data_IF_808033687117
#
_entry.id   IF_808033687117
#
_cell.length_a   1.000
_cell.length_b   1.000
_cell.length_c   1.000
_cell.angle_alpha   90.00
_cell.angle_beta   90.00
_cell.angle_gamma   90.00
#
_symmetry.space_group_name_H-M   'P 1'
#
loop_
_entity.id
_entity.type
_entity.pdbx_description
1 polymer ?
#
# COMPACT_ATOMS: atom_id res chain seq x y z
N UNK A 1 -3.51 25.31 -14.57
CA UNK A 1 -2.14 25.30 -14.67
C UNK A 1 -2.04 24.24 -13.20
N UNK A 2 -1.83 22.95 -12.81
CA UNK A 2 -1.68 21.65 -12.11
C UNK A 2 -0.66 22.16 -11.29
N UNK A 3 -0.94 22.28 -9.73
CA UNK A 3 0.65 22.35 -9.26
C UNK A 3 0.85 20.57 -9.13
N UNK A 4 2.26 20.57 -9.26
CA UNK A 4 3.29 19.63 -9.48
C UNK A 4 2.95 18.87 -8.09
N UNK A 5 2.93 17.62 -8.08
CA UNK A 5 3.09 16.96 -6.88
C UNK A 5 4.38 16.90 -5.99
N UNK A 6 5.04 17.90 -5.31
CA UNK A 6 6.09 18.11 -4.31
C UNK A 6 5.97 16.97 -3.02
N UNK A 7 6.85 15.74 -4.17
CA UNK A 7 7.37 14.90 -3.26
C UNK A 7 8.23 15.44 -1.87
N UNK A 8 7.62 15.36 -0.97
CA UNK A 8 8.67 15.85 0.25
C UNK A 8 9.64 14.54 0.46
N UNK A 9 10.41 14.55 0.18
CA UNK A 9 11.65 13.68 0.36
C UNK A 9 12.08 13.58 1.79
N UNK A 10 12.44 12.95 2.19
CA UNK A 10 12.65 12.31 3.94
C UNK A 10 14.31 13.11 3.72
N UNK A 11 14.59 13.32 5.34
CA UNK A 11 16.14 14.06 5.23
C UNK A 11 16.77 13.21 4.89
N UNK A 12 16.91 11.68 5.22
CA UNK A 12 17.82 10.94 5.15
C UNK A 12 17.95 10.81 3.39
N UNK A 13 16.69 10.63 2.81
CA UNK A 13 17.27 10.68 1.17
C UNK A 13 17.89 11.68 0.31
N UNK A 14 17.32 12.90 1.37
CA UNK A 14 18.29 14.01 1.21
C UNK A 14 19.81 14.08 1.02
N UNK A 15 20.42 13.71 1.80
CA UNK A 15 21.63 13.17 2.30
C UNK A 15 22.50 12.68 1.12
N UNK A 16 21.39 11.17 0.66
CA UNK A 16 21.95 10.09 -0.14
C UNK A 16 22.04 10.87 -1.80
N UNK A 17 21.08 11.86 -1.28
CA UNK A 17 21.39 11.96 -2.76
C UNK A 17 22.71 13.69 -2.92
N UNK A 18 22.86 14.19 -1.56
CA UNK A 18 23.75 15.04 -1.15
C UNK A 18 25.16 14.16 -1.81
N UNK A 19 24.71 13.21 -1.39
CA UNK A 19 26.67 12.10 -1.36
C UNK A 19 27.07 11.79 -2.71
N UNK A 20 25.62 11.39 -3.25
CA UNK A 20 25.60 10.47 -5.05
C UNK A 20 26.01 12.12 -5.88
N UNK A 21 26.16 13.46 -5.53
CA UNK A 21 26.02 14.69 -6.20
C UNK A 21 27.71 15.50 -5.94
N UNK A 22 28.27 14.81 -4.79
CA UNK A 22 29.51 15.06 -4.37
C UNK A 22 30.04 16.28 -3.86
N UNK A 23 28.67 16.62 -3.11
CA UNK A 23 28.77 18.31 -2.23
C UNK A 23 29.70 17.50 -0.87
N UNK A 24 30.75 18.35 -0.40
CA UNK A 24 31.83 17.91 0.36
C UNK A 24 31.21 18.63 1.67
N UNK A 25 30.74 17.75 3.11
CA UNK A 25 30.19 18.19 4.28
C UNK A 25 30.77 19.39 4.71
N UNK A 26 32.37 19.54 4.46
CA UNK A 26 33.41 20.28 5.56
C UNK A 26 33.75 21.62 4.81
N UNK A 27 32.90 22.57 5.45
CA UNK A 27 33.25 23.55 5.32
C UNK A 27 32.16 24.68 6.80
N UNK A 28 33.54 24.32 7.71
CA UNK A 28 33.25 24.14 8.79
C UNK A 28 32.67 25.75 9.09
N UNK A 29 31.67 26.04 10.21
CA UNK A 29 31.92 27.53 11.55
C UNK A 29 31.43 26.53 12.73
N UNK A 30 32.04 26.97 14.01
CA UNK A 30 32.34 26.21 15.36
C UNK A 30 30.60 25.95 16.14
N UNK A 31 31.16 25.22 17.06
CA UNK A 31 30.49 25.51 18.73
C UNK A 31 30.87 26.72 19.18
N UNK A 32 29.94 27.32 19.74
CA UNK A 32 29.50 27.69 21.05
C UNK A 32 27.88 28.16 21.32
N UNK A 33 27.66 28.39 22.66
CA UNK A 33 26.77 28.23 23.51
C UNK A 33 25.91 29.52 23.86
N UNK A 34 24.88 28.99 24.54
CA UNK A 34 24.30 29.77 25.45
C UNK A 34 22.67 30.94 25.46
N UNK A 35 21.50 31.00 26.21
CA UNK A 35 20.56 31.54 26.81
C UNK A 35 21.11 33.13 26.53
N UNK A 36 19.65 33.28 25.74
CA UNK A 36 18.75 34.41 26.70
C UNK A 36 17.94 35.24 25.95
N UNK A 37 16.61 35.50 26.07
CA UNK A 37 15.60 36.60 25.43
C UNK A 37 15.67 37.84 26.62
N UNK A 38 14.81 38.85 26.57
CA UNK A 38 14.71 39.66 25.31
C UNK A 38 15.44 40.75 24.90
N UNK A 39 15.08 41.95 23.74
CA UNK A 39 14.49 43.57 24.28
C UNK A 39 14.71 44.22 22.59
N UNK A 40 13.67 44.98 22.28
CA UNK A 40 12.98 45.80 22.17
C UNK A 40 13.82 47.02 21.00
N UNK A 41 13.43 47.21 19.71
CA UNK A 41 13.65 48.80 18.85
C UNK A 41 14.97 49.44 18.74
N UNK A 42 14.78 50.08 17.34
CA UNK A 42 13.50 50.62 16.23
C UNK A 42 15.04 51.04 15.07
N UNK A 43 14.66 51.54 13.99
CA UNK A 43 14.62 51.82 12.58
C UNK A 43 15.74 52.34 11.73
N UNK A 44 15.80 51.24 10.21
CA UNK A 44 16.07 51.87 8.87
C UNK A 44 15.94 51.18 7.95
N UNK A 45 14.96 52.05 7.41
CA UNK A 45 15.13 52.83 6.31
C UNK A 45 15.29 52.31 4.66
N UNK A 46 14.58 52.15 3.62
CA UNK A 46 14.93 51.46 2.63
C UNK A 46 15.64 52.33 1.47
N UNK A 47 17.00 51.46 0.65
CA UNK A 47 17.89 51.50 0.12
C UNK A 47 17.13 51.55 -1.15
N UNK A 48 17.53 53.00 -1.98
CA UNK A 48 17.02 53.03 -3.80
C UNK A 48 17.52 52.31 -4.58
N UNK A 49 17.39 52.00 -5.59
CA UNK A 49 17.26 51.50 -6.88
C UNK A 49 18.57 52.68 -7.44
N UNK A 50 19.33 51.31 -8.25
CA UNK A 50 20.63 51.86 -8.84
C UNK A 50 20.43 52.19 -10.31
N UNK A 51 20.47 52.63 -11.17
CA UNK A 51 19.97 53.29 -13.08
C UNK A 51 20.86 51.85 -13.54
N UNK A 52 20.07 51.38 -14.91
CA UNK A 52 20.47 50.45 -15.40
C UNK A 52 21.41 50.79 -16.78
N UNK A 53 22.16 49.86 -16.91
CA UNK A 53 23.06 50.41 -17.75
C UNK A 53 22.92 50.12 -19.10
N UNK A 54 23.34 50.71 -20.44
CA UNK A 54 22.19 50.97 -21.74
C UNK A 54 22.65 49.77 -22.91
N UNK A 55 22.28 49.13 -23.38
CA UNK A 55 22.14 47.84 -24.36
C UNK A 55 23.20 48.06 -25.56
N UNK A 56 24.31 47.20 -25.12
CA UNK A 56 25.31 46.73 -26.39
C UNK A 56 24.44 47.07 -27.72
N UNK A 57 24.65 47.02 -28.54
CA UNK A 57 24.11 47.54 -30.16
C UNK A 57 25.20 46.29 -30.94
N UNK A 58 24.27 44.53 -31.15
CA UNK A 58 24.64 43.47 -31.61
C UNK A 58 25.21 43.64 -33.44
N UNK A 59 26.31 43.83 -33.76
CA UNK A 59 26.77 43.78 -35.08
C UNK A 59 26.11 43.02 -36.10
N UNK A 60 24.77 43.26 -36.84
CA UNK A 60 24.57 42.71 -37.81
C UNK A 60 25.39 41.76 -38.63
N UNK A 61 25.97 40.61 -38.57
CA UNK A 61 26.81 39.65 -39.55
C UNK A 61 26.67 39.89 -40.59
N UNK A 62 27.33 40.65 -41.44
CA UNK A 62 27.27 40.78 -42.80
C UNK A 62 26.85 39.78 -43.70
N UNK A 63 25.95 39.89 -44.65
CA UNK A 63 24.88 38.93 -45.51
C UNK A 63 26.09 38.39 -46.58
N UNK A 64 27.45 38.29 -46.41
CA UNK A 64 28.65 38.48 -47.54
C UNK A 64 28.88 36.87 -47.19
N UNK A 65 28.67 36.14 -45.72
CA UNK A 65 28.92 35.04 -45.15
C UNK A 65 28.12 34.01 -45.66
N UNK A 66 26.66 34.26 -46.48
CA UNK A 66 25.88 33.48 -46.97
C UNK A 66 26.42 32.87 -48.21
N UNK A 67 27.23 31.99 -47.85
CA UNK A 67 27.53 31.04 -49.46
C UNK A 67 26.79 30.14 -49.82
N UNK A 68 26.48 29.48 -50.90
CA UNK A 68 25.99 28.11 -50.60
C UNK A 68 25.95 26.89 -49.83
N UNK A 69 25.54 26.61 -48.75
CA UNK A 69 25.28 25.33 -48.17
C UNK A 69 25.98 24.43 -48.35
N UNK A 70 27.10 23.69 -48.36
CA UNK A 70 27.32 21.99 -48.72
C UNK A 70 26.52 20.97 -48.43
N UNK A 71 26.18 20.34 -49.42
CA UNK A 71 25.44 19.40 -48.84
C UNK A 71 25.85 18.69 -47.64
N UNK A 72 24.74 18.88 -46.95
CA UNK A 72 24.43 18.22 -45.22
C UNK A 72 24.99 16.67 -45.62
N UNK A 73 26.28 16.44 -45.50
CA UNK A 73 26.85 14.88 -45.48
C UNK A 73 26.45 14.64 -44.31
N UNK A 74 25.57 13.04 -44.56
CA UNK A 74 24.98 12.52 -43.95
C UNK A 74 26.02 11.99 -42.88
N UNK A 75 25.97 12.63 -41.50
CA UNK A 75 27.19 11.72 -40.56
C UNK A 75 26.55 10.58 -39.88
N UNK A 76 27.01 9.77 -40.46
CA UNK A 76 26.85 8.25 -39.75
C UNK A 76 27.47 8.65 -38.28
N UNK A 77 26.45 7.95 -37.69
CA UNK A 77 27.24 7.65 -35.79
C UNK A 77 28.04 7.19 -35.46
N UNK A 78 28.54 8.16 -34.99
CA UNK A 78 30.03 7.39 -34.27
C UNK A 78 29.90 6.42 -33.18
N UNK A 79 30.64 5.39 -33.89
CA UNK A 79 30.59 4.11 -33.14
C UNK A 79 30.71 4.12 -31.07
N UNK A 80 29.93 4.29 -30.32
CA UNK A 80 30.24 4.50 -29.08
C UNK A 80 28.92 5.67 -28.42
N UNK A 81 28.03 6.26 -29.54
CA UNK A 81 27.02 7.10 -29.03
C UNK A 81 26.16 6.82 -28.50
N UNK A 82 25.70 6.90 -26.86
CA UNK A 82 24.56 6.70 -26.23
C UNK A 82 23.56 7.20 -26.41
N UNK A 83 23.69 8.40 -27.64
CA UNK A 83 22.19 9.04 -27.87
C UNK A 83 21.63 8.13 -29.25
N UNK A 84 20.15 7.44 -29.10
CA UNK A 84 19.65 6.71 -29.90
C UNK A 84 19.81 7.16 -31.42
N UNK A 85 20.42 6.72 -32.68
CA UNK A 85 20.48 7.31 -33.70
C UNK A 85 19.88 7.00 -34.12
N UNK A 86 18.40 6.98 -34.07
CA UNK A 86 16.94 6.74 -34.49
C UNK A 86 16.21 7.63 -33.67
N UNK A 87 15.77 8.53 -35.39
CA UNK A 87 15.11 9.51 -35.14
C UNK A 87 13.37 9.31 -35.08
N UNK A 88 12.91 9.57 -34.15
CA UNK A 88 10.99 8.62 -34.18
C UNK A 88 10.59 9.28 -34.88
N UNK A 89 9.68 9.18 -36.33
CA UNK A 89 8.79 9.93 -37.11
C UNK A 89 7.56 10.25 -36.16
N UNK A 90 6.85 11.36 -37.01
CA UNK A 90 5.76 12.15 -36.21
C UNK A 90 4.93 11.06 -35.72
N UNK A 91 4.09 10.19 -36.92
CA UNK A 91 3.51 9.17 -36.78
C UNK A 91 3.93 7.91 -35.37
N UNK A 92 5.20 7.69 -35.35
CA UNK A 92 5.45 7.15 -33.90
C UNK A 92 5.57 7.87 -32.87
N UNK A 93 5.81 8.65 -32.87
CA UNK A 93 6.02 9.88 -31.73
C UNK A 93 4.70 10.39 -31.26
N UNK A 94 3.05 10.08 -32.10
CA UNK A 94 1.71 10.22 -31.86
C UNK A 94 1.41 9.32 -31.28
N UNK A 95 1.99 8.05 -31.53
CA UNK A 95 1.79 6.51 -31.30
C UNK A 95 2.04 6.50 -29.74
N UNK A 96 3.13 6.77 -29.79
CA UNK A 96 4.36 6.84 -28.10
C UNK A 96 3.44 7.58 -27.31
N UNK A 97 2.55 8.92 -27.67
CA UNK A 97 2.01 9.76 -26.86
C UNK A 97 0.55 9.23 -26.40
N UNK A 98 0.14 8.13 -27.31
CA UNK A 98 -1.39 8.31 -27.14
C UNK A 98 -0.78 6.59 -26.30
N UNK A 99 -0.67 5.85 -26.66
CA UNK A 99 0.67 4.80 -25.52
C UNK A 99 0.94 5.33 -23.96
N UNK A 100 1.00 6.27 -24.02
CA UNK A 100 1.64 7.15 -22.53
C UNK A 100 0.14 7.64 -22.05
N UNK A 101 -0.09 8.27 -22.85
CA UNK A 101 -2.20 8.81 -22.42
C UNK A 101 -2.64 7.71 -21.64
N UNK A 102 -2.82 6.64 -22.68
CA UNK A 102 -3.23 5.25 -22.22
C UNK A 102 -2.92 4.59 -20.98
N UNK A 103 -1.65 4.68 -20.76
CA UNK A 103 -0.65 4.03 -19.72
C UNK A 103 -1.05 5.23 -18.43
N UNK A 104 -1.17 6.42 -18.68
CA UNK A 104 -1.09 7.38 -17.46
C UNK A 104 -2.75 6.85 -16.76
N UNK A 105 -3.84 7.05 -17.87
CA UNK A 105 -4.74 6.91 -17.66
C UNK A 105 -4.72 5.39 -16.83
N UNK A 106 -4.31 4.25 -17.10
CA UNK A 106 -4.44 2.99 -16.71
C UNK A 106 -3.48 2.72 -14.93
N UNK A 107 -2.52 3.57 -15.47
CA UNK A 107 -1.62 3.86 -13.90
C UNK A 107 -1.99 4.47 -12.61
N UNK A 108 -3.33 5.65 -13.16
CA UNK A 108 -4.22 6.36 -12.17
C UNK A 108 -5.17 4.81 -11.32
N UNK A 109 -5.36 3.88 -12.10
CA UNK A 109 -6.45 3.38 -11.41
C UNK A 109 -6.27 2.09 -10.57
N UNK A 110 -5.56 1.68 -10.16
CA UNK A 110 -5.58 0.36 -9.61
C UNK A 110 -4.09 -0.07 -8.98
N UNK A 111 -4.32 0.45 -7.70
CA UNK A 111 -2.67 -0.12 -6.90
C UNK A 111 -3.07 -1.78 -6.57
N UNK A 112 -2.92 -2.65 -7.00
CA UNK A 112 -3.28 -4.19 -6.63
C UNK A 112 -2.42 -4.15 -4.70
N UNK A 113 -1.70 -3.32 -4.92
CA UNK A 113 -0.99 -4.41 -3.42
C UNK A 113 -2.09 -3.46 -2.46
N UNK A 114 -2.94 -2.20 -2.59
CA UNK A 114 -3.98 -2.14 -1.84
C UNK A 114 -5.23 -2.90 -1.64
N UNK A 115 -5.19 -3.53 -2.72
CA UNK A 115 -6.80 -4.61 -3.04
C UNK A 115 -6.47 -5.76 -2.36
N UNK A 116 -5.35 -6.26 -1.78
CA UNK A 116 -5.06 -7.57 -1.10
C UNK A 116 -5.15 -7.29 0.53
N UNK A 117 -6.25 -7.93 0.75
CA UNK A 117 -6.23 -8.27 2.52
C UNK A 117 -4.84 -8.46 3.14
N UNK A 118 -5.03 -7.78 4.25
CA UNK A 118 -3.54 -7.74 5.10
C UNK A 118 -3.55 -9.30 5.54
N UNK A 119 -2.23 -9.77 5.56
CA UNK A 119 -2.29 -11.17 5.61
C UNK A 119 -2.50 -11.71 6.94
N UNK A 120 -2.43 -10.62 8.20
CA UNK A 120 -2.56 -10.87 9.87
C UNK A 120 -4.26 -10.62 9.92
N UNK A 121 -5.32 -10.83 9.04
CA UNK A 121 -6.73 -10.22 9.04
C UNK A 121 -6.77 -11.82 8.11
N UNK A 122 -6.66 -12.15 7.28
CA UNK A 122 -6.81 -13.79 6.90
C UNK A 122 -6.53 -14.90 7.79
N UNK A 123 -5.21 -14.22 8.30
CA UNK A 123 -4.64 -15.79 8.97
C UNK A 123 -5.45 -15.75 10.45
N UNK A 124 -5.83 -14.71 10.60
CA UNK A 124 -7.05 -14.09 12.20
C UNK A 124 -8.15 -15.26 11.56
N UNK A 125 -8.27 -14.94 10.55
CA UNK A 125 -9.76 -15.70 9.95
C UNK A 125 -9.57 -17.03 10.18
N UNK A 126 -8.63 -17.60 9.87
CA UNK A 126 -8.35 -19.20 9.51
C UNK A 126 -8.19 -19.57 11.16
N UNK A 127 -7.61 -18.93 11.88
CA UNK A 127 -7.58 -18.78 13.14
C UNK A 127 -8.51 -19.49 13.86
N UNK A 128 -9.75 -18.59 13.87
CA UNK A 128 -10.64 -18.28 14.28
C UNK A 128 -11.72 -19.84 13.92
N UNK A 129 -11.79 -20.05 12.22
CA UNK A 129 -12.29 -21.11 11.94
C UNK A 129 -11.68 -22.46 12.91
N UNK A 130 -10.33 -22.58 12.86
CA UNK A 130 -9.16 -23.91 13.28
C UNK A 130 -9.81 -23.76 14.87
N UNK A 131 -9.75 -22.59 15.41
CA UNK A 131 -10.12 -22.51 16.97
C UNK A 131 -11.86 -23.10 17.03
N UNK A 132 -12.43 -22.89 16.37
CA UNK A 132 -13.95 -23.62 16.73
C UNK A 132 -14.18 -24.82 16.23
N UNK A 133 -13.65 -25.72 15.18
CA UNK A 133 -13.32 -26.99 14.80
C UNK A 133 -12.29 -27.32 16.42
N UNK A 134 -11.60 -27.10 16.61
CA UNK A 134 -10.21 -27.41 17.87
C UNK A 134 -11.74 -27.63 19.16
N UNK A 135 -12.07 -26.75 19.57
CA UNK A 135 -13.30 -27.01 20.56
C UNK A 135 -14.18 -28.25 20.71
N UNK A 136 -14.75 -28.20 19.11
CA UNK A 136 -16.11 -29.62 18.78
C UNK A 136 -15.22 -30.52 18.78
N UNK A 137 -13.91 -30.73 17.95
CA UNK A 137 -13.10 -32.21 17.45
C UNK A 137 -13.03 -32.80 18.72
N UNK A 138 -12.56 -32.27 19.71
CA UNK A 138 -11.88 -33.30 21.02
C UNK A 138 -13.62 -34.39 21.78
N UNK A 139 -14.17 -33.10 21.78
CA UNK A 139 -15.87 -34.14 22.52
C UNK A 139 -16.43 -34.93 21.14
N UNK A 140 -16.43 -34.93 19.91
CA UNK A 140 -16.59 -35.90 18.87
C UNK A 140 -15.68 -37.12 19.18
N UNK A 141 -14.40 -37.29 19.19
CA UNK A 141 -13.84 -38.30 19.16
C UNK A 141 -12.79 -38.93 20.62
N UNK A 142 -13.23 -38.16 22.05
CA UNK A 142 -12.76 -38.77 22.73
C UNK A 142 -13.84 -38.74 24.03
N UNK A 143 -13.71 -40.13 24.45
CA UNK A 143 -14.73 -40.32 25.45
C UNK A 143 -14.09 -40.12 26.76
N UNK A 144 -12.71 -39.65 27.14
CA UNK A 144 -12.24 -39.31 27.93
C UNK A 144 -12.80 -38.38 28.74
N UNK A 145 -13.14 -37.23 27.38
CA UNK A 145 -13.34 -35.36 28.28
C UNK A 145 -14.94 -35.90 28.27
N UNK A 146 -15.76 -36.57 28.21
CA UNK A 146 -17.15 -36.75 28.98
C UNK A 146 -17.31 -37.01 30.17
N UNK A 147 -16.21 -38.12 30.93
CA UNK A 147 -15.84 -38.37 32.28
C UNK A 147 -15.32 -36.73 32.93
N UNK A 148 -14.64 -36.20 32.17
CA UNK A 148 -13.44 -34.52 32.72
C UNK A 148 -14.54 -33.47 32.59
N UNK A 149 -15.49 -33.44 31.70
CA UNK A 149 -16.61 -32.35 31.76
C UNK A 149 -17.95 -32.56 32.57
N UNK A 150 -17.93 -33.69 32.83
CA UNK A 150 -18.85 -34.85 33.40
C UNK A 150 -18.76 -33.76 34.78
N UNK A 151 -17.37 -33.88 35.64
CA UNK A 151 -17.00 -33.42 36.95
C UNK A 151 -17.48 -31.87 36.90
N UNK A 152 -17.31 -30.98 36.21
CA UNK A 152 -16.70 -29.42 36.07
C UNK A 152 -18.03 -28.36 35.80
N UNK A 153 -18.90 -29.14 34.70
CA UNK A 153 -20.29 -28.39 34.27
C UNK A 153 -21.38 -29.37 34.40
N UNK A 154 -21.92 -29.01 35.10
CA UNK A 154 -23.74 -29.50 35.26
C UNK A 154 -23.92 -29.45 34.01
N UNK A 155 -24.31 -30.29 33.27
CA UNK A 155 -24.94 -30.41 32.04
C UNK A 155 -26.36 -30.50 33.02
N UNK A 156 -27.00 -29.21 33.35
CA UNK A 156 -28.06 -29.07 32.75
C UNK A 156 -29.00 -27.68 32.16
N UNK A 157 -29.25 -28.06 31.30
CA UNK A 157 -30.28 -27.04 30.37
C UNK A 157 -31.22 -27.33 31.63
N UNK A 158 -31.18 -26.22 32.64
CA UNK A 158 -32.14 -26.07 33.76
C UNK A 158 -33.27 -25.11 33.77
N UNK A 159 -32.77 -24.33 32.98
CA UNK A 159 -33.86 -23.08 32.85
C UNK A 159 -33.73 -21.70 31.55
N UNK A 160 -33.06 -22.55 30.77
CA UNK A 160 -33.32 -21.82 29.52
C UNK A 160 -32.12 -21.09 29.61
N UNK A 161 -31.30 -20.60 30.15
CA UNK A 161 -30.07 -19.91 30.37
C UNK A 161 -28.93 -20.19 29.43
N UNK A 162 -28.63 -19.06 28.49
CA UNK A 162 -26.97 -19.83 27.40
C UNK A 162 -26.22 -19.18 28.65
N UNK A 163 -25.21 -20.06 28.95
CA UNK A 163 -24.41 -20.12 29.36
C UNK A 163 -23.16 -19.74 28.82
N UNK A 164 -22.43 -18.48 28.73
CA UNK A 164 -21.70 -18.30 27.72
C UNK A 164 -20.29 -19.06 28.20
N UNK A 165 -20.11 -20.03 28.86
CA UNK A 165 -19.21 -20.73 29.16
C UNK A 165 -19.42 -22.10 28.57
N UNK A 166 -20.52 -22.82 27.87
CA UNK A 166 -20.63 -23.85 27.40
C UNK A 166 -19.54 -24.10 26.42
N UNK A 167 -19.46 -25.28 25.70
CA UNK A 167 -18.16 -25.19 24.57
C UNK A 167 -18.93 -25.56 23.52
N UNK A 168 -20.23 -25.51 23.28
CA UNK A 168 -20.97 -25.27 22.17
C UNK A 168 -21.48 -23.72 22.20
N UNK A 169 -21.39 -22.98 23.01
CA UNK A 169 -21.49 -21.48 22.60
C UNK A 169 -20.45 -20.77 22.59
N UNK A 170 -19.45 -21.60 22.76
CA UNK A 170 -18.00 -20.66 22.59
C UNK A 170 -17.50 -21.11 21.33
N UNK A 171 -17.79 -22.41 20.47
CA UNK A 171 -17.52 -22.66 19.05
C UNK A 171 -18.25 -22.29 18.09
N UNK A 172 -19.86 -21.88 18.81
CA UNK A 172 -20.81 -21.22 18.05
C UNK A 172 -20.29 -19.41 17.33
N UNK A 173 -19.82 -19.40 18.81
CA UNK A 173 -19.21 -17.43 18.88
C UNK A 173 -18.41 -17.28 18.06
N UNK A 174 -17.11 -18.29 18.28
CA UNK A 174 -15.76 -18.21 16.97
C UNK A 174 -16.61 -18.59 15.40
N UNK A 175 -17.26 -19.18 15.25
CA UNK A 175 -17.68 -19.67 13.79
C UNK A 175 -18.42 -18.10 13.47
N UNK A 176 -19.29 -17.78 14.30
CA UNK A 176 -20.06 -16.83 13.76
C UNK A 176 -18.48 -15.29 13.42
N UNK A 177 -18.06 -15.31 14.52
CA UNK A 177 -16.96 -14.55 14.12
C UNK A 177 -16.09 -14.78 12.79
N UNK A 178 -15.77 -15.60 12.40
CA UNK A 178 -15.13 -16.12 11.48
C UNK A 178 -15.60 -16.29 10.07
N UNK A 179 -17.03 -16.68 10.06
CA UNK A 179 -17.71 -16.12 9.15
C UNK A 179 -18.29 -14.20 8.99
N UNK A 180 -18.00 -13.85 10.15
CA UNK A 180 -17.91 -12.38 9.51
C UNK A 180 -17.04 -11.98 8.86
N UNK A 181 -15.75 -12.18 9.11
CA UNK A 181 -14.60 -11.90 8.49
C UNK A 181 -14.19 -12.29 7.56
N UNK A 182 -14.84 -13.21 7.19
CA UNK A 182 -15.14 -13.87 5.71
C UNK A 182 -15.65 -13.43 4.96
N UNK A 183 -17.10 -12.65 5.19
CA UNK A 183 -17.78 -11.51 4.68
C UNK A 183 -17.34 -10.32 4.18
N UNK A 184 -16.76 -10.07 5.08
CA UNK A 184 -16.10 -8.73 5.27
C UNK A 184 -14.66 -8.83 3.87
N UNK A 185 -13.85 -9.86 4.38
CA UNK A 185 -13.12 -9.99 3.09
C UNK A 185 -13.37 -9.74 2.05
N UNK A 186 -14.46 -10.76 2.07
CA UNK A 186 -15.00 -10.87 0.49
C UNK A 186 -16.00 -9.63 -0.35
N UNK A 187 -16.47 -8.44 0.40
CA UNK A 187 -16.85 -7.43 -0.01
C UNK A 187 -16.01 -6.19 -0.12
N UNK A 188 -15.08 -6.41 0.84
CA UNK A 188 -13.77 -5.23 0.51
C UNK A 188 -12.81 -5.53 -0.13
N UNK A 189 -12.10 -6.82 -0.78
CA UNK A 189 -11.10 -7.38 -1.14
C UNK A 189 -11.78 -8.28 -2.16
N UNK A 190 -11.76 -8.08 -3.45
CA UNK A 190 -11.75 -8.94 -4.69
C UNK A 190 -11.11 -9.90 -4.71
N UNK A 191 -9.77 -9.28 -4.92
CA UNK A 191 -8.43 -10.97 -5.19
C UNK A 191 -8.54 -11.94 -3.96
N UNK A 192 -8.61 -11.36 -2.90
CA UNK A 192 -8.79 -12.59 -1.81
C UNK A 192 -9.88 -13.48 -1.22
N UNK A 193 -10.90 -13.39 -2.56
CA UNK A 193 -12.10 -14.01 -2.37
C UNK A 193 -12.08 -15.36 -2.30
N UNK A 194 -11.03 -16.19 -2.59
CA UNK A 194 -10.81 -17.61 -2.46
C UNK A 194 -10.63 -18.04 -1.18
N UNK A 195 -9.56 -16.70 -0.35
CA UNK A 195 -9.58 -17.06 1.45
C UNK A 195 -10.37 -16.84 1.82
N UNK A 196 -11.52 -15.86 1.21
CA UNK A 196 -12.32 -15.76 1.83
C UNK A 196 -13.77 -17.03 1.90
N UNK A 197 -13.47 -17.36 0.71
CA UNK A 197 -14.61 -18.54 0.18
C UNK A 197 -14.19 -20.09 0.92
N UNK A 198 -12.78 -20.13 1.65
CA UNK A 198 -12.45 -21.19 2.31
C UNK A 198 -12.20 -21.44 3.97
N UNK A 199 -12.45 -19.49 4.12
CA UNK A 199 -13.25 -19.77 6.07
C UNK A 199 -14.11 -20.18 5.58
N UNK A 200 -14.90 -19.59 5.03
CA UNK A 200 -16.25 -19.72 4.92
C UNK A 200 -16.87 -21.30 4.89
N UNK A 201 -16.34 -21.73 4.06
CA UNK A 201 -16.80 -22.86 3.65
C UNK A 201 -15.49 -23.83 5.32
N UNK A 202 -14.97 -23.96 6.02
CA UNK A 202 -14.58 -24.53 7.07
C UNK A 202 -15.61 -24.37 8.29
N UNK A 203 -15.87 -23.00 8.25
CA UNK A 203 -16.63 -22.33 9.45
C UNK A 203 -18.39 -22.94 9.21
N UNK A 204 -18.52 -23.00 8.00
CA UNK A 204 -20.18 -23.71 7.78
C UNK A 204 -20.14 -25.25 7.78
N UNK A 205 -18.77 -26.42 7.80
CA UNK A 205 -18.97 -27.33 7.87
C UNK A 205 -18.62 -27.18 9.52
N UNK A 206 -18.07 -26.82 10.29
CA UNK A 206 -17.83 -26.69 11.44
C UNK A 206 -19.40 -26.85 12.54
N UNK A 207 -20.05 -25.84 11.78
CA UNK A 207 -21.12 -25.42 12.16
C UNK A 207 -22.56 -26.75 11.89
N UNK A 208 -22.30 -26.96 10.75
CA UNK A 208 -23.24 -28.16 10.61
C UNK A 208 -22.83 -29.72 11.49
N UNK A 209 -21.67 -29.88 11.35
CA UNK A 209 -20.92 -30.98 12.13
C UNK A 209 -21.05 -30.77 13.26
N UNK A 210 -21.03 -30.18 13.81
CA UNK A 210 -21.59 -29.27 15.26
C UNK A 210 -22.70 -29.11 15.69
N UNK A 211 -23.74 -28.59 14.85
CA UNK A 211 -24.92 -29.15 14.82
C UNK A 211 -25.44 -30.30 14.92
N UNK A 212 -25.11 -31.21 13.71
CA UNK A 212 -25.48 -32.57 13.84
C UNK A 212 -24.69 -33.46 15.55
N UNK A 213 -23.47 -32.79 15.61
CA UNK A 213 -23.15 -33.55 17.07
C UNK A 213 -24.52 -33.10 18.50
N UNK A 214 -24.40 -32.23 18.45
CA UNK A 214 -25.24 -31.15 19.93
C UNK A 214 -26.42 -31.74 19.49
N UNK A 215 -27.12 -31.74 18.23
CA UNK A 215 -28.76 -31.66 18.07
C UNK A 215 -28.95 -33.38 17.51
N UNK A 216 -28.94 -34.43 18.09
CA UNK A 216 -28.78 -35.82 17.05
C UNK A 216 -30.45 -35.94 16.91
N UNK A 217 -31.48 -35.00 17.35
CA UNK A 217 -32.39 -35.10 16.66
C UNK A 217 -33.19 -34.99 15.42
N UNK A 218 -31.83 -34.00 14.71
CA UNK A 218 -31.95 -33.54 13.34
C UNK A 218 -31.82 -34.75 12.72
N UNK A 219 -30.76 -35.91 12.82
CA UNK A 219 -30.55 -37.23 12.20
C UNK A 219 -31.38 -38.12 12.20
N UNK A 220 -32.70 -37.68 13.10
CA UNK A 220 -33.94 -38.62 12.93
C UNK A 220 -35.35 -38.06 12.16
N UNK A 221 -34.79 -37.24 11.29
CA UNK A 221 -36.30 -36.18 11.15
C UNK A 221 -36.48 -36.98 9.59
N UNK A 222 -35.72 -37.67 9.55
CA UNK A 222 -36.00 -37.91 7.85
C UNK A 222 -37.17 -38.77 7.59
#
# INVERSE_FOLDING_TARGET
MSPLPQRKKTAEELAQLRESLGIPQDAGAPAAETDTSPTEAPPAEPETPKPAAPPKPVRSLRKSEQGPADPVQRIEPLPGSKIPAHRHNERELEQIRRQNALHEMQSSTFDPRKTQAHLAIVLGGYLLAFAGAAICFPQIYTPIYQNLYSFGYPAQFRNGSLTLFHPATLAAVAELLASAVAVWIFLRHFYSRHHSAFIAMIAVLVLIFGALHFFPQLLHAS
#
